data_IF_309682353879
#
_entry.id   IF_309682353879
#
_cell.length_a   1.000
_cell.length_b   1.000
_cell.length_c   1.000
_cell.angle_alpha   90.00
_cell.angle_beta   90.00
_cell.angle_gamma   90.00
#
_symmetry.space_group_name_H-M   'P 1'
#
loop_
_entity.id
_entity.type
_entity.pdbx_description
1 polymer ?
#
# COMPACT_ATOMS: atom_id res chain seq x y z
N UNK A 1 -20.00 21.61 45.96
CA UNK A 1 -19.66 20.61 45.85
C UNK A 1 -20.23 19.50 44.24
N UNK A 2 -21.37 20.19 43.93
CA UNK A 2 -21.72 19.58 42.73
C UNK A 2 -20.96 19.84 41.33
N UNK A 3 -20.25 20.90 41.21
CA UNK A 3 -19.79 21.58 40.24
C UNK A 3 -18.47 20.99 39.48
N UNK A 4 -17.75 20.15 40.42
CA UNK A 4 -16.58 19.51 40.48
C UNK A 4 -16.95 18.31 39.39
N UNK A 5 -17.72 17.46 39.52
CA UNK A 5 -18.06 15.68 38.86
C UNK A 5 -18.46 16.45 37.63
N UNK A 6 -19.33 17.68 37.33
CA UNK A 6 -19.56 17.78 36.00
C UNK A 6 -18.53 18.25 35.29
N UNK A 7 -17.51 19.38 35.80
CA UNK A 7 -16.29 19.27 34.66
C UNK A 7 -15.49 18.17 34.75
N UNK A 8 -15.44 16.90 35.60
CA UNK A 8 -14.49 16.01 35.13
C UNK A 8 -14.82 14.75 34.19
N UNK A 9 -16.56 15.00 33.87
CA UNK A 9 -17.14 13.93 32.47
C UNK A 9 -16.95 14.97 31.24
N UNK A 10 -16.82 15.80 31.10
CA UNK A 10 -16.79 16.78 29.49
C UNK A 10 -15.44 16.86 29.68
N UNK A 11 -14.41 16.97 30.46
CA UNK A 11 -12.48 16.67 30.44
C UNK A 11 -12.61 14.83 29.86
N UNK A 12 -13.61 13.93 30.08
CA UNK A 12 -13.28 12.50 29.96
C UNK A 12 -13.94 12.17 28.58
N UNK A 13 -15.09 13.18 28.31
CA UNK A 13 -15.55 13.36 26.31
C UNK A 13 -15.04 13.95 25.70
N UNK A 14 -14.11 14.75 25.81
CA UNK A 14 -12.82 15.72 24.92
C UNK A 14 -11.59 14.64 25.19
N UNK A 15 -11.65 14.27 25.57
CA UNK A 15 -10.15 12.92 25.83
C UNK A 15 -10.66 11.99 24.37
N UNK A 16 -12.05 11.10 24.36
CA UNK A 16 -12.92 10.22 23.83
C UNK A 16 -12.71 10.69 22.27
N UNK A 17 -12.92 12.12 22.35
CA UNK A 17 -12.92 12.28 20.72
C UNK A 17 -11.69 12.72 19.70
N UNK A 18 -10.92 12.23 20.55
CA UNK A 18 -9.44 12.81 19.85
C UNK A 18 -8.55 11.35 19.35
N UNK A 19 -9.37 10.69 19.17
CA UNK A 19 -8.91 9.34 18.84
C UNK A 19 -9.01 8.88 16.99
N UNK A 20 -9.90 9.09 16.10
CA UNK A 20 -9.81 8.36 14.91
C UNK A 20 -9.94 9.49 14.00
N UNK A 21 -8.31 9.87 13.91
CA UNK A 21 -7.73 10.55 12.65
C UNK A 21 -6.43 10.14 13.23
N UNK A 22 -5.91 8.77 13.57
CA UNK A 22 -5.00 8.09 12.97
C UNK A 22 -4.98 8.17 11.68
N UNK A 23 -4.80 9.09 10.88
CA UNK A 23 -4.19 9.03 9.43
C UNK A 23 -3.60 7.62 8.79
N UNK A 24 -3.68 6.85 8.80
CA UNK A 24 -2.61 5.96 8.18
C UNK A 24 -1.69 6.72 7.61
N UNK A 25 -0.28 6.88 8.01
CA UNK A 25 0.34 7.59 7.61
C UNK A 25 0.80 7.83 6.11
N UNK A 26 0.03 8.74 5.51
CA UNK A 26 0.28 8.41 4.15
C UNK A 26 2.17 8.21 4.17
N UNK A 27 2.45 7.43 2.93
CA UNK A 27 3.85 6.60 2.94
C UNK A 27 4.26 8.42 1.69
N UNK A 28 5.06 8.60 2.23
CA UNK A 28 5.96 9.94 1.36
C UNK A 28 6.36 9.47 0.23
N UNK A 29 6.45 10.12 -0.63
CA UNK A 29 6.28 9.79 -2.44
C UNK A 29 7.69 8.97 -2.40
N UNK A 30 8.35 9.47 -2.02
CA UNK A 30 9.86 8.44 -2.11
C UNK A 30 10.03 7.30 -1.40
N UNK A 31 8.74 6.83 -1.00
CA UNK A 31 9.09 5.55 -0.06
C UNK A 31 8.20 4.87 -1.03
N UNK A 32 6.97 5.10 -1.24
CA UNK A 32 5.86 4.80 -2.47
C UNK A 32 6.88 4.67 -3.87
N UNK A 33 7.80 5.35 -4.15
CA UNK A 33 8.62 5.06 -5.87
C UNK A 33 9.78 4.12 -5.62
N UNK A 34 10.44 3.78 -3.83
CA UNK A 34 11.10 2.88 -3.36
C UNK A 34 10.31 1.22 -3.48
N UNK A 35 9.58 1.41 -3.00
CA UNK A 35 8.92 0.00 -2.47
C UNK A 35 7.95 -0.39 -4.35
N UNK A 36 7.61 0.87 -5.11
CA UNK A 36 7.54 0.39 -6.94
C UNK A 36 8.81 0.32 -7.43
N UNK A 37 9.63 0.45 -7.27
CA UNK A 37 11.19 -0.31 -8.16
C UNK A 37 11.49 -1.77 -7.59
N UNK A 38 10.99 -2.01 -6.39
CA UNK A 38 11.37 -2.98 -5.85
C UNK A 38 10.47 -3.89 -5.88
N UNK A 39 9.04 -3.68 -6.38
CA UNK A 39 8.27 -4.34 -6.80
C UNK A 39 8.59 -4.30 -8.29
N UNK A 40 8.85 -3.84 -8.96
CA UNK A 40 9.66 -3.84 -10.36
C UNK A 40 10.53 -4.96 -10.14
N UNK A 41 11.39 -4.71 -9.57
CA UNK A 41 12.67 -5.38 -9.78
C UNK A 41 12.27 -7.42 -9.49
N UNK A 42 11.43 -7.45 -8.59
CA UNK A 42 10.86 -9.16 -7.87
C UNK A 42 10.21 -9.18 -9.20
N UNK A 43 9.61 -8.64 -9.72
CA UNK A 43 7.98 -8.87 -11.30
C UNK A 43 9.09 -9.16 -12.48
N UNK A 44 9.87 -8.45 -12.52
CA UNK A 44 11.55 -8.92 -13.80
C UNK A 44 11.99 -10.18 -13.53
N UNK A 45 12.92 -10.22 -12.06
CA UNK A 45 13.03 -11.76 -11.77
C UNK A 45 11.99 -12.72 -11.93
N UNK A 46 10.87 -12.49 -12.03
CA UNK A 46 9.75 -13.59 -11.71
C UNK A 46 9.22 -13.99 -13.47
N UNK A 47 9.56 -13.13 -14.38
CA UNK A 47 9.24 -13.09 -15.32
C UNK A 47 10.31 -13.27 -16.33
N UNK A 48 11.19 -13.50 -16.16
CA UNK A 48 12.91 -14.05 -16.73
C UNK A 48 12.37 -15.67 -16.82
N UNK A 49 11.55 -16.34 -15.53
CA UNK A 49 11.77 -17.73 -15.55
C UNK A 49 10.40 -18.25 -16.35
N UNK A 50 9.58 -17.05 -17.18
CA UNK A 50 8.24 -17.64 -17.41
C UNK A 50 8.53 -18.02 -19.08
N UNK A 51 8.47 -19.39 -19.66
CA UNK A 51 8.87 -19.62 -21.29
C UNK A 51 7.97 -19.02 -21.74
N UNK A 52 8.36 -18.40 -22.84
CA UNK A 52 7.93 -17.41 -24.18
C UNK A 52 7.74 -18.67 -24.60
N UNK A 53 6.15 -18.49 -24.83
CA UNK A 53 5.78 -19.54 -26.12
C UNK A 53 5.85 -19.13 -27.50
N UNK A 54 5.95 -19.68 -28.45
CA UNK A 54 6.48 -19.32 -29.69
C UNK A 54 6.12 -18.39 -30.91
N UNK A 55 4.56 -17.96 -30.39
CA UNK A 55 4.25 -17.14 -30.94
C UNK A 55 4.77 -15.46 -30.70
N UNK A 56 6.05 -14.74 -31.20
CA UNK A 56 7.07 -13.84 -30.73
C UNK A 56 5.87 -12.82 -30.20
N UNK A 57 5.17 -12.21 -30.73
CA UNK A 57 4.00 -10.84 -30.56
C UNK A 57 3.18 -11.49 -29.57
N UNK A 58 2.94 -12.47 -29.53
CA UNK A 58 1.81 -12.29 -28.08
C UNK A 58 2.74 -12.33 -27.05
N UNK A 59 3.95 -12.92 -26.91
CA UNK A 59 5.27 -13.31 -25.81
C UNK A 59 5.12 -11.75 -25.33
N UNK A 60 5.74 -10.81 -25.84
CA UNK A 60 6.17 -9.44 -24.92
C UNK A 60 5.02 -8.81 -24.44
N UNK A 61 3.70 -8.61 -25.27
CA UNK A 61 2.22 -8.10 -24.67
C UNK A 61 2.03 -9.02 -23.25
N UNK A 62 2.15 -10.15 -23.38
CA UNK A 62 1.68 -11.44 -22.12
C UNK A 62 3.20 -11.01 -21.09
N UNK A 63 4.14 -11.08 -21.46
CA UNK A 63 5.15 -11.07 -20.36
C UNK A 63 4.89 -9.46 -19.86
N UNK A 64 4.73 -8.49 -20.20
CA UNK A 64 4.85 -6.91 -20.26
C UNK A 64 3.69 -6.88 -19.16
N UNK A 65 2.01 -7.39 -19.51
CA UNK A 65 1.30 -7.97 -18.45
C UNK A 65 1.28 -8.72 -17.52
N UNK A 66 1.76 -9.73 -17.55
CA UNK A 66 2.33 -10.46 -16.45
C UNK A 66 3.10 -9.41 -15.44
N UNK A 67 3.96 -8.52 -16.16
CA UNK A 67 4.76 -7.48 -14.99
C UNK A 67 4.20 -7.02 -14.12
N UNK A 68 2.88 -5.97 -15.11
CA UNK A 68 2.12 -4.87 -14.53
C UNK A 68 1.03 -5.45 -13.43
N UNK A 69 0.64 -7.03 -13.96
CA UNK A 69 0.23 -7.56 -12.81
C UNK A 69 0.94 -8.10 -11.69
N UNK A 70 1.88 -8.45 -11.89
CA UNK A 70 2.95 -8.59 -10.69
C UNK A 70 3.13 -7.14 -9.71
N UNK A 71 3.55 -6.68 -10.51
CA UNK A 71 3.86 -5.01 -9.60
C UNK A 71 2.66 -4.65 -8.85
N UNK A 72 1.41 -4.50 -9.49
CA UNK A 72 -0.03 -4.45 -8.55
C UNK A 72 0.19 -5.33 -7.92
N UNK A 73 -0.01 -6.48 -7.43
CA UNK A 73 -0.32 -7.44 -6.42
C UNK A 73 1.08 -7.13 -5.28
N UNK A 74 1.94 -6.61 -5.61
CA UNK A 74 3.46 -6.56 -4.52
C UNK A 74 2.90 -5.55 -4.08
N UNK A 75 2.41 -4.43 -4.92
CA UNK A 75 1.99 -2.65 -4.12
C UNK A 75 0.82 -2.88 -3.04
N UNK A 76 -0.34 -3.91 -4.01
CA UNK A 76 -1.21 -4.10 -2.77
C UNK A 76 -0.96 -4.71 -1.55
N UNK A 77 0.02 -5.46 -1.39
CA UNK A 77 0.45 -6.58 -0.60
C UNK A 77 1.14 -5.29 0.53
N UNK A 78 2.18 -4.48 0.28
CA UNK A 78 2.62 -3.59 0.78
C UNK A 78 1.49 -1.73 1.26
N UNK A 79 0.50 -2.35 1.05
CA UNK A 79 -0.47 -1.00 1.56
C UNK A 79 -0.89 -0.54 0.85
N UNK A 80 -0.76 -0.31 -0.46
CA UNK A 80 -0.54 0.23 -1.77
C UNK A 80 -2.45 0.16 -2.24
#
# INVERSE_FOLDING_TARGET
>A
MKKIILFSVVVFLLCVGCGHHYTHPTKSKVEIDRDYLECEYEAELAIVAIPLSSDGISSGIQKGYHKARLIKKCMKLKGY
#
